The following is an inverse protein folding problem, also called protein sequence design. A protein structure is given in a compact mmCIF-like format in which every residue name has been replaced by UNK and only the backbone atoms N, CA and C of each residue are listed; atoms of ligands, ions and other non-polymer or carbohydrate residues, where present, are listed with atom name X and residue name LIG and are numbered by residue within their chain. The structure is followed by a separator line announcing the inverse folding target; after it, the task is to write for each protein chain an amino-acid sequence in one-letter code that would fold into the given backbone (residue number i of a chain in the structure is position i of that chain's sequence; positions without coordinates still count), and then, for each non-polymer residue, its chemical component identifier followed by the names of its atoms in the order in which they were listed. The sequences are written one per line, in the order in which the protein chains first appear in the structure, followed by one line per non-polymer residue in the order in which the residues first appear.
data_IF_421910708338
#
_entry.id   IF_421910708338
#
_cell.length_a   1.000
_cell.length_b   1.000
_cell.length_c   1.000
_cell.angle_alpha   90.00
_cell.angle_beta   90.00
_cell.angle_gamma   90.00
#
_symmetry.space_group_name_H-M   'P 1'
#
loop_
_entity.id
_entity.type
_entity.pdbx_description
1 polymer ?
#
# COMPACT_ATOMS: atom_id res chain seq x y z
N UNK A 1 8.81 -1.31 11.07
CA UNK A 1 9.67 -1.10 10.00
C UNK A 1 10.24 0.18 9.96
N UNK A 2 11.13 0.20 10.14
CA UNK A 2 12.14 1.75 9.38
C UNK A 2 13.48 1.05 9.03
N UNK A 3 13.46 1.99 7.67
CA UNK A 3 14.62 1.77 6.58
C UNK A 3 15.15 0.64 5.89
N UNK A 4 14.54 0.08 5.16
CA UNK A 4 15.04 -0.53 3.87
C UNK A 4 14.89 0.03 2.70
N UNK A 5 14.40 1.01 2.45
CA UNK A 5 13.61 2.45 1.72
C UNK A 5 13.09 3.35 1.94
N UNK A 6 13.31 5.21 0.81
CA UNK A 6 12.76 6.08 1.36
C UNK A 6 11.42 5.99 0.69
N UNK A 7 10.81 5.00 0.70
CA UNK A 7 9.03 5.18 0.09
C UNK A 7 8.53 4.67 1.20
N UNK A 8 7.46 5.31 1.64
CA UNK A 8 6.31 5.38 2.14
C UNK A 8 5.76 3.96 2.75
N UNK A 9 6.48 2.88 2.33
CA UNK A 9 5.84 1.96 2.89
C UNK A 9 5.00 1.58 4.23
N UNK A 10 3.78 0.83 4.37
CA UNK A 10 3.21 1.14 5.56
C UNK A 10 2.83 -0.91 6.28
N UNK A 11 3.00 -0.83 7.03
CA UNK A 11 2.72 -2.41 7.75
C UNK A 11 1.13 -2.90 7.71
N UNK A 12 1.11 -4.16 7.43
CA UNK A 12 -0.46 -4.66 7.68
C UNK A 12 -0.50 -5.65 8.66
N UNK A 13 0.43 -5.62 9.63
CA UNK A 13 0.77 -6.66 10.81
C UNK A 13 0.93 -8.04 10.03
N UNK A 14 0.64 -8.51 10.63
CA UNK A 14 1.00 -10.07 10.26
C UNK A 14 0.73 -10.79 8.82
N UNK A 15 -0.03 -9.83 7.72
CA UNK A 15 -0.08 -9.72 6.32
C UNK A 15 0.93 -9.00 5.73
N UNK A 16 1.54 -8.55 5.79
CA UNK A 16 2.84 -7.99 5.24
C UNK A 16 2.86 -6.56 5.13
N UNK A 17 2.96 -6.12 3.91
CA UNK A 17 3.80 -4.93 3.71
C UNK A 17 2.64 -4.31 2.13
N UNK A 18 2.17 -2.64 2.59
CA UNK A 18 1.57 -1.96 1.72
C UNK A 18 2.18 -0.92 1.17
N UNK A 19 2.08 -0.59 0.09
CA UNK A 19 2.71 1.04 -0.58
C UNK A 19 1.63 1.81 -1.79
N UNK A 20 1.01 3.12 -1.47
CA UNK A 20 0.77 3.84 -2.76
C UNK A 20 1.36 4.29 -3.32
N UNK A 21 1.42 4.31 -4.75
CA UNK A 21 1.64 5.36 -5.53
C UNK A 21 1.08 5.52 -7.19
N UNK A 22 1.45 6.55 -7.72
CA UNK A 22 0.65 6.55 -9.16
C UNK A 22 1.59 5.49 -10.21
N UNK A 23 1.42 4.71 -10.20
CA UNK A 23 1.69 3.30 -10.46
C UNK A 23 1.86 3.59 -12.73
N UNK A 24 0.92 4.27 -13.08
CA UNK A 24 0.65 4.81 -14.38
C UNK A 24 0.56 5.77 -14.21
N UNK A 25 0.36 6.68 -15.59
CA UNK A 25 0.62 8.28 -16.40
C UNK A 25 -1.07 8.48 -15.61
N UNK A 26 -2.15 7.49 -16.33
CA UNK A 26 -3.31 7.51 -15.57
C UNK A 26 -4.09 7.89 -14.19
N UNK A 27 -3.33 7.07 -13.83
CA UNK A 27 -3.74 7.21 -12.13
C UNK A 27 -3.12 8.05 -11.43
N UNK A 28 -2.12 8.87 -11.90
CA UNK A 28 -1.53 10.02 -11.54
C UNK A 28 -2.90 11.20 -12.15
N UNK A 29 -2.84 11.42 -13.45
CA UNK A 29 -3.60 11.98 -14.01
C UNK A 29 -5.19 12.18 -13.47
N UNK A 30 -5.95 11.04 -12.75
CA UNK A 30 -7.14 10.72 -12.60
C UNK A 30 -7.24 11.23 -10.58
N UNK A 31 -5.70 11.26 -10.05
CA UNK A 31 -5.79 11.41 -8.62
C UNK A 31 -6.05 10.08 -8.13
N UNK A 32 -5.38 8.92 -8.36
CA UNK A 32 -5.88 7.65 -7.92
C UNK A 32 -5.12 6.79 -8.01
N UNK A 33 -4.31 6.86 -6.93
CA UNK A 33 -3.04 5.54 -6.72
C UNK A 33 -3.19 4.46 -6.76
N UNK A 34 -2.63 3.82 -7.35
CA UNK A 34 -2.31 2.42 -7.82
C UNK A 34 -2.33 1.48 -5.96
N UNK A 35 -2.54 0.47 -5.38
CA UNK A 35 -2.26 -0.13 -4.73
C UNK A 35 -1.47 -1.40 -4.78
N UNK A 36 -0.08 -0.85 -4.31
CA UNK A 36 1.21 -2.39 -4.30
C UNK A 36 0.97 -2.72 -2.95
N UNK A 37 0.74 -4.11 -2.69
CA UNK A 37 0.83 -5.00 -1.36
C UNK A 37 2.07 -6.24 -1.68
N UNK A 38 2.97 -6.66 -0.40
CA UNK A 38 3.45 -7.28 -0.54
C UNK A 38 3.13 -8.42 1.02
N UNK A 39 2.55 -9.75 0.25
CA UNK A 39 1.51 -10.67 1.14
C UNK A 39 1.89 -11.91 1.55
N UNK A 40 1.94 -11.91 3.00
CA UNK A 40 2.82 -12.94 3.15
C UNK A 40 1.83 -14.61 3.39
N UNK A 41 2.07 -15.66 2.18
CA UNK A 41 1.09 -16.41 1.71
C UNK A 41 0.70 -17.55 2.76
N UNK A 42 1.73 -17.33 4.06
CA UNK A 42 1.37 -18.57 5.14
C UNK A 42 0.21 -18.44 5.69
N UNK A 43 -0.46 -16.79 5.22
CA UNK A 43 -1.72 -16.55 6.23
C UNK A 43 -3.12 -17.30 5.12
N UNK A 44 -2.60 -17.62 4.52
CA UNK A 44 -3.16 -18.45 3.54
C UNK A 44 -3.05 -20.53 3.56
N UNK A 45 -2.66 -20.79 4.15
CA UNK A 45 -1.93 -22.14 4.25
C UNK A 45 -0.95 -22.34 3.01
N UNK A 46 -0.57 -21.39 2.52
CA UNK A 46 0.43 -22.01 1.33
C UNK A 46 1.72 -21.53 1.51
N UNK A 47 2.21 -22.21 1.95
CA UNK A 47 3.62 -22.15 1.95
C UNK A 47 4.90 -22.91 1.67
N UNK A 48 4.84 -23.71 0.81
CA UNK A 48 6.61 -24.30 0.53
C UNK A 48 6.78 -23.66 -0.51
N UNK A 49 8.33 -22.86 -0.36
CA UNK A 49 8.72 -21.96 -1.27
C UNK A 49 8.60 -20.24 -1.42
N UNK A 50 8.37 -19.93 -2.56
CA UNK A 50 7.95 -18.38 -2.31
C UNK A 50 6.97 -17.97 -1.40
N UNK A 51 7.17 -17.40 -0.43
CA UNK A 51 6.19 -17.04 0.70
C UNK A 51 5.65 -15.73 0.38
N UNK A 52 6.67 -14.57 -0.11
CA UNK A 52 5.90 -13.59 -0.57
C UNK A 52 5.39 -13.06 -1.67
N UNK A 53 3.95 -12.62 -1.89
CA UNK A 53 3.28 -12.50 -3.17
C UNK A 53 3.12 -10.70 -3.13
N UNK A 54 3.93 -10.40 -4.37
CA UNK A 54 3.65 -9.12 -4.53
C UNK A 54 1.82 -9.07 -5.34
N UNK A 55 1.77 -7.97 -5.66
CA UNK A 55 0.23 -8.00 -6.17
C UNK A 55 0.39 -6.12 -6.57
N UNK A 56 -0.14 -5.81 -6.92
CA UNK A 56 -0.42 -4.70 -8.24
C UNK A 56 -2.18 -4.36 -8.02
N UNK A 57 -2.79 -3.43 -7.85
CA UNK A 57 -4.39 -3.48 -7.96
C UNK A 57 -5.37 -4.94 -7.55
N UNK A 58 -4.85 -5.38 -6.91
CA UNK A 58 -5.10 -7.08 -6.60
C UNK A 58 -4.40 -8.18 -7.73
N UNK A 59 -3.73 -7.44 -8.71
CA UNK A 59 -2.97 -8.71 -9.59
C UNK A 59 -1.77 -9.32 -9.33
N UNK A 60 -1.17 -10.13 -9.51
CA UNK A 60 0.07 -10.80 -9.31
C UNK A 60 1.02 -10.50 -9.66
N UNK A 61 2.07 -9.86 -9.33
CA UNK A 61 2.89 -9.71 -10.20
C UNK A 61 4.30 -10.76 -10.46
N UNK A 62 4.65 -10.88 -9.10
CA UNK A 62 5.77 -11.79 -8.50
C UNK A 62 5.51 -12.66 -7.43
N UNK A 63 6.38 -13.63 -6.83
CA UNK A 63 6.66 -14.21 -5.45
C UNK A 63 7.82 -14.02 -5.41
N UNK A 64 8.79 -13.93 -4.09
CA UNK A 64 9.91 -14.11 -3.27
C UNK A 64 9.89 -14.93 -2.44
N UNK A 65 11.28 -15.08 -1.99
CA UNK A 65 10.81 -16.39 -0.98
C UNK A 65 11.40 -15.01 0.14
N UNK A 66 11.93 -14.20 -0.09
CA UNK A 66 12.29 -12.81 1.30
C UNK A 66 11.55 -11.79 1.07
N UNK A 67 11.22 -11.38 1.94
CA UNK A 67 10.52 -10.24 2.47
C UNK A 67 11.15 -8.36 1.30
N UNK A 68 12.30 -8.68 1.94
CA UNK A 68 13.60 -7.62 1.74
C UNK A 68 13.54 -7.98 -0.35
N UNK A 69 13.90 -9.00 -0.64
CA UNK A 69 13.91 -9.31 -1.95
C UNK A 69 12.73 -8.88 -2.71
N UNK A 70 11.22 -8.91 -2.18
CA UNK A 70 10.00 -8.54 -2.56
C UNK A 70 10.30 -7.07 -2.58
N UNK A 71 10.53 -6.26 -1.42
CA UNK A 71 10.98 -4.48 -1.41
C UNK A 71 11.50 -4.22 -2.03
N UNK A 72 12.78 -4.78 -2.02
CA UNK A 72 13.84 -4.11 -3.31
C UNK A 72 13.21 -4.35 -4.88
N UNK A 73 12.72 -5.39 -5.02
CA UNK A 73 12.41 -5.44 -6.82
C UNK A 73 10.97 -4.40 -6.84
N UNK A 74 9.80 -3.99 -5.94
CA UNK A 74 9.26 -3.15 -6.37
C UNK A 74 9.68 -1.51 -6.63
N UNK A 75 10.50 -1.29 -5.50
CA UNK A 75 11.43 0.03 -5.66
C UNK A 75 12.30 0.01 -6.62
N UNK A 76 13.20 -0.92 -6.81
CA UNK A 76 13.46 -0.99 -8.74
C UNK A 76 12.48 -0.45 -9.81
N UNK A 77 11.21 -1.21 -9.86
CA UNK A 77 10.27 -1.33 -10.48
C UNK A 77 9.87 0.22 -10.29
N UNK A 78 9.82 0.99 -9.28
CA UNK A 78 9.20 2.54 -9.20
C UNK A 78 10.24 3.40 -10.11
N UNK A 79 11.66 3.10 -9.84
CA UNK A 79 12.53 4.07 -10.05
C UNK A 79 12.67 4.00 -11.35
N UNK A 80 12.75 2.74 -12.08
CA UNK A 80 12.43 2.13 -13.16
C UNK A 80 11.46 2.77 -14.30
N UNK A 81 10.39 3.31 -13.91
CA UNK A 81 9.15 3.70 -14.16
C UNK A 81 9.17 5.00 -14.47
N UNK A 82 10.26 5.68 -13.88
CA UNK A 82 10.79 7.07 -14.16
C UNK A 82 10.14 7.79 -12.83
N UNK A 83 10.99 9.61 -12.38
CA UNK A 83 10.90 10.03 -11.51
C UNK A 83 9.11 10.68 -10.97
N UNK A 84 8.32 11.10 -11.68
CA UNK A 84 6.70 10.75 -11.47
C UNK A 84 6.27 9.90 -10.85
N UNK A 85 6.53 8.56 -10.86
CA UNK A 85 6.17 7.12 -9.68
C UNK A 85 6.94 6.89 -8.80
N UNK A 86 8.52 7.44 -8.81
CA UNK A 86 8.94 7.38 -7.51
C UNK A 86 8.40 8.28 -6.49
N UNK A 87 8.45 9.84 -7.03
CA UNK A 87 8.39 10.86 -6.25
C UNK A 87 6.82 10.18 -5.44
N UNK A 88 6.09 9.94 -5.90
CA UNK A 88 4.81 10.03 -5.62
C UNK A 88 4.73 8.70 -4.52
N UNK A 89 5.92 8.03 -4.74
CA UNK A 89 5.85 6.97 -3.26
C UNK A 89 6.80 7.55 -2.06
N UNK A 90 7.08 8.54 -2.44
CA UNK A 90 8.01 8.84 -1.34
C UNK A 90 6.57 9.74 -0.49
N UNK A 91 7.11 9.98 1.55
CA UNK A 91 6.20 10.13 2.35
C UNK A 91 5.66 11.34 2.34
N UNK A 92 6.72 11.93 1.84
CA UNK A 92 6.13 13.86 1.79
C UNK A 92 5.51 13.94 0.04
N UNK A 93 4.89 12.86 -0.72
CA UNK A 93 4.13 12.88 -2.34
C UNK A 93 2.60 14.08 -1.69
N UNK A 94 2.79 14.69 -2.11
CA UNK A 94 1.94 16.07 -1.90
C UNK A 94 -0.04 15.07 -2.23
N UNK A 95 -0.41 14.50 -2.78
CA UNK A 95 -1.32 13.32 -2.68
C UNK A 95 -1.46 13.00 -1.48
N UNK A 96 -0.53 12.42 -0.73
CA UNK A 96 -0.31 12.22 0.54
C UNK A 96 -1.40 12.67 1.39
N UNK A 97 -1.14 13.91 1.40
CA UNK A 97 -0.84 15.15 2.24
C UNK A 97 -2.40 15.75 2.02
N UNK A 98 -2.84 15.72 0.81
CA UNK A 98 -4.23 16.27 0.41
C UNK A 98 -5.49 16.07 1.42
N UNK A 99 -6.41 16.75 1.33
CA UNK A 99 -7.31 15.60 2.27
C UNK A 99 -8.41 14.41 1.32
N UNK A 100 -8.31 13.79 2.06
CA UNK A 100 -9.25 12.55 2.00
C UNK A 100 -10.58 12.84 0.77
N UNK A 101 -11.00 12.26 -0.17
CA UNK A 101 -12.49 12.15 -0.71
C UNK A 101 -13.46 12.14 0.52
N UNK A 102 -14.32 12.24 0.23
CA UNK A 102 -15.50 11.72 1.11
C UNK A 102 -16.08 10.68 1.31
N UNK A 103 -16.04 9.77 -0.12
CA UNK A 103 -16.53 8.31 0.13
C UNK A 103 -15.10 7.18 0.16
N UNK A 104 -13.83 7.73 -0.08
CA UNK A 104 -12.94 7.06 1.12
C UNK A 104 -13.43 6.86 2.71
N UNK A 105 -13.50 8.61 3.24
CA UNK A 105 -13.82 8.50 4.37
C UNK A 105 -15.03 7.69 5.37
N UNK A 106 -16.12 7.76 4.15
CA UNK A 106 -17.24 6.95 4.50
C UNK A 106 -16.79 5.65 4.23
N UNK A 107 -15.88 4.88 3.29
CA UNK A 107 -16.05 4.08 3.25
C UNK A 107 -14.89 2.83 4.76
N UNK A 108 -13.85 3.79 5.86
CA UNK A 108 -13.05 3.89 6.37
C UNK A 108 -14.10 4.01 7.85
N UNK A 109 -14.60 4.71 7.67
CA UNK A 109 -15.63 4.90 9.06
C UNK A 109 -16.48 3.90 9.20
N UNK A 110 -17.42 3.30 7.97
CA UNK A 110 -18.15 2.21 7.79
C UNK A 110 -17.39 0.88 8.90
N UNK A 111 -15.92 1.13 8.95
CA UNK A 111 -15.82 -0.23 9.86
C UNK A 111 -15.06 0.35 11.20
N UNK A 112 -15.38 -0.77 11.97
CA UNK A 112 -14.66 -0.13 13.35
C UNK A 112 -13.40 -0.37 13.40
N UNK A 113 -12.80 0.13 14.09
CA UNK A 113 -11.25 0.25 13.60
C UNK A 113 -10.57 0.36 15.49
N UNK A 114 -9.50 -0.34 16.04
CA UNK A 114 -9.05 0.09 17.02
C UNK A 114 -8.34 1.56 16.61
N UNK A 115 -8.49 2.87 16.92
CA UNK A 115 -7.78 3.73 16.91
C UNK A 115 -8.38 5.27 16.63
N UNK A 116 -8.05 6.52 17.12
CA UNK A 116 -9.04 7.15 17.09
C UNK A 116 -9.33 7.83 15.65
N UNK A 117 -10.95 7.76 15.98
CA UNK A 117 -11.85 7.33 14.72
C UNK A 117 -11.89 9.36 14.18
N UNK A 118 -11.74 8.46 12.73
CA UNK A 118 -12.75 9.45 11.53
C UNK A 118 -13.50 11.18 11.68
N UNK A 119 -12.36 11.45 11.89
CA UNK A 119 -12.06 13.09 12.04
C UNK A 119 -11.99 13.65 11.12
N UNK A 120 -12.37 14.92 10.70
CA UNK A 120 -12.09 16.55 9.93
C UNK A 120 -10.48 16.39 9.57
N UNK A 121 -9.84 16.18 8.73
CA UNK A 121 -8.25 16.79 8.64
C UNK A 121 -7.70 14.98 8.39
N UNK A 122 -8.57 14.09 8.14
CA UNK A 122 -7.63 12.85 7.72
C UNK A 122 -6.97 13.12 6.30
N UNK A 123 -5.87 12.67 6.01
CA UNK A 123 -4.83 12.85 5.08
C UNK A 123 -4.90 11.98 3.63
N UNK A 124 -5.27 11.71 2.70
CA UNK A 124 -5.90 10.72 1.63
C UNK A 124 -4.52 9.88 1.73
N UNK A 125 -3.54 9.86 2.09
CA UNK A 125 -2.72 8.68 2.25
C UNK A 125 -2.93 7.88 3.69
N UNK A 126 -3.62 8.99 4.74
CA UNK A 126 -4.12 7.92 5.62
C UNK A 126 -5.18 7.17 5.65
N UNK A 127 -5.75 7.70 5.20
CA UNK A 127 -7.59 7.22 4.14
C UNK A 127 -7.03 6.07 3.71
N UNK A 128 -5.95 6.04 2.69
CA UNK A 128 -5.98 4.73 1.83
C UNK A 128 -5.34 3.80 2.40
N UNK A 129 -4.37 4.08 3.32
CA UNK A 129 -3.44 3.09 4.20
C UNK A 129 -5.14 1.88 5.60
N UNK A 130 -5.57 3.40 6.32
CA UNK A 130 -7.02 2.82 6.98
C UNK A 130 -7.46 1.26 5.82
N UNK A 131 -7.72 2.10 4.89
CA UNK A 131 -8.64 0.73 4.04
C UNK A 131 -8.35 -0.30 3.74
N UNK A 132 -6.93 -0.13 3.12
CA UNK A 132 -6.35 -1.65 2.91
C UNK A 132 -5.84 -2.37 4.09
N UNK A 133 -5.59 -1.31 5.10
CA UNK A 133 -5.91 -2.11 6.81
C UNK A 133 -6.67 -3.08 7.03
N UNK A 134 -7.91 -2.66 6.78
CA UNK A 134 -9.02 -2.88 7.25
C UNK A 134 -9.63 -4.17 6.16
N UNK A 135 -9.13 -3.73 4.56
CA UNK A 135 -9.47 -5.12 3.77
C UNK A 135 -8.65 -6.24 4.30
N UNK A 136 -7.98 -6.18 4.83
CA UNK A 136 -6.41 -7.35 4.56
C UNK A 136 -6.42 -8.06 6.19
N UNK A 137 -7.39 -6.64 7.54
CA UNK A 137 -7.38 -7.57 8.84
C UNK A 137 -8.68 -8.33 8.67
N UNK A 138 -9.87 -7.45 8.33
CA UNK A 138 -11.12 -8.48 8.34
C UNK A 138 -11.11 -9.62 7.69
N UNK A 139 -10.59 -10.46 6.37
CA UNK A 139 -10.96 -11.23 6.18
C UNK A 139 -10.54 -12.39 7.15
N UNK A 140 -10.74 -12.38 8.16
CA UNK A 140 -11.02 -13.57 9.10
C UNK A 140 -12.18 -15.20 8.46
#
# INVERSE_FOLDING_TARGET
IRALTANAWFSLGAYGLGLHAFWTRTAERKGAPSELLILDQRQRGQARGKRWRVTLDGRELARFSRLEEAVEAVDYELAKRGRACSDSAAPEAGWRLAEAPAELLERVALTPSPGPAGGRGVSYGDALRLDATQKYFKRR
#
